data_IF_188024199383
#
_entry.id   IF_188024199383
#
_cell.length_a   1.000
_cell.length_b   1.000
_cell.length_c   1.000
_cell.angle_alpha   90.00
_cell.angle_beta   90.00
_cell.angle_gamma   90.00
#
_symmetry.space_group_name_H-M   'P 1'
#
loop_
_entity.id
_entity.type
_entity.pdbx_description
1 polymer ?
#
# COMPACT_ATOMS: atom_id res chain seq x y z
N UNK A 1 21.17 24.42 3.44
CA UNK A 1 21.03 23.22 4.80
C UNK A 1 19.81 22.78 4.72
N UNK A 2 19.66 21.65 5.47
CA UNK A 2 19.08 20.93 5.49
C UNK A 2 17.54 21.37 6.31
N UNK A 3 16.46 21.60 5.62
CA UNK A 3 15.77 22.12 6.58
C UNK A 3 14.69 20.92 6.88
N UNK A 4 14.59 20.26 8.32
CA UNK A 4 14.13 19.36 8.62
C UNK A 4 12.61 19.73 9.10
N UNK A 5 12.06 18.85 8.18
CA UNK A 5 10.89 19.21 8.20
C UNK A 5 9.56 18.39 9.58
N UNK A 6 9.08 19.42 10.33
CA UNK A 6 8.42 18.67 11.28
C UNK A 6 7.44 18.75 11.08
N UNK A 7 7.00 16.76 11.31
CA UNK A 7 5.48 16.78 11.30
C UNK A 7 4.99 17.16 12.56
N UNK A 8 3.62 17.08 12.73
CA UNK A 8 2.43 17.12 13.37
C UNK A 8 2.41 15.92 14.09
N UNK A 9 2.01 16.07 16.00
CA UNK A 9 2.05 15.13 16.58
C UNK A 9 1.35 15.23 17.92
N UNK A 10 0.50 14.60 18.45
CA UNK A 10 0.13 14.49 19.60
C UNK A 10 0.81 14.94 20.57
N UNK A 11 2.26 14.07 20.73
CA UNK A 11 3.50 14.13 21.85
C UNK A 11 4.38 14.59 21.25
N UNK A 12 4.72 15.80 21.18
CA UNK A 12 6.05 16.67 20.71
C UNK A 12 7.44 16.05 21.55
N UNK A 13 8.31 15.47 20.88
CA UNK A 13 9.72 14.49 22.07
C UNK A 13 10.60 15.22 20.68
N UNK A 14 11.54 15.40 21.91
CA UNK A 14 12.55 15.26 21.38
C UNK A 14 13.93 14.40 21.67
N UNK A 15 14.76 14.67 20.91
CA UNK A 15 16.21 13.62 20.74
C UNK A 15 17.11 14.45 21.52
N UNK A 16 17.45 14.12 22.81
CA UNK A 16 18.35 14.64 23.88
C UNK A 16 20.02 14.32 23.60
N UNK A 17 19.90 13.20 22.85
CA UNK A 17 20.94 12.60 22.57
C UNK A 17 21.75 10.75 22.67
N UNK A 18 22.19 10.82 21.64
CA UNK A 18 22.08 8.69 21.68
C UNK A 18 20.31 8.36 20.74
N UNK A 19 20.15 7.61 21.95
CA UNK A 19 18.79 7.33 21.96
C UNK A 19 17.59 7.67 23.17
N UNK A 20 18.33 8.61 23.69
CA UNK A 20 17.29 9.73 24.69
C UNK A 20 16.36 10.00 23.93
N UNK A 21 15.23 10.50 24.03
CA UNK A 21 13.79 11.28 23.93
C UNK A 21 13.04 11.81 25.37
N UNK A 22 12.90 13.22 25.15
CA UNK A 22 12.01 13.54 26.12
C UNK A 22 10.81 14.27 25.51
N UNK A 23 9.86 14.43 26.74
CA UNK A 23 8.19 15.13 25.97
C UNK A 23 8.96 16.45 26.19
N UNK A 24 8.17 17.34 24.77
CA UNK A 24 7.91 19.02 24.99
C UNK A 24 6.88 18.99 25.36
N UNK A 25 7.01 20.60 26.00
CA UNK A 25 5.78 20.82 26.86
C UNK A 25 4.95 20.50 27.64
N UNK A 26 3.69 20.78 27.74
CA UNK A 26 2.94 20.75 29.46
C UNK A 26 2.84 19.27 29.71
N UNK A 27 3.11 18.56 30.72
CA UNK A 27 2.28 17.27 31.07
C UNK A 27 0.97 16.87 31.59
N UNK A 28 0.02 17.92 30.98
CA UNK A 28 -1.18 18.18 31.60
C UNK A 28 -1.40 18.09 29.81
N UNK A 29 -1.11 17.91 28.87
CA UNK A 29 -1.55 18.86 28.06
C UNK A 29 -1.43 16.75 26.68
N UNK A 30 -0.57 15.85 27.58
CA UNK A 30 -0.28 14.65 26.17
C UNK A 30 -1.33 14.23 26.69
N UNK A 31 -1.74 13.66 25.85
CA UNK A 31 -3.14 12.65 26.21
C UNK A 31 -2.76 11.27 27.04
N UNK A 32 -4.30 10.82 27.32
CA UNK A 32 -3.33 10.26 28.83
C UNK A 32 -3.84 8.91 28.85
N UNK A 33 -3.37 8.09 28.08
CA UNK A 33 -2.86 6.75 27.32
C UNK A 33 -1.11 7.10 27.35
N UNK A 34 -0.48 8.05 27.23
CA UNK A 34 0.97 8.06 26.91
C UNK A 34 1.67 7.99 28.08
N UNK A 35 2.95 7.41 28.37
CA UNK A 35 3.41 6.98 29.62
C UNK A 35 4.78 7.40 29.00
N UNK A 36 5.67 8.42 30.07
CA UNK A 36 6.95 8.75 29.38
C UNK A 36 8.13 7.52 29.30
N UNK A 37 7.60 6.64 29.91
CA UNK A 37 8.55 5.09 30.08
C UNK A 37 8.56 4.37 28.31
N UNK A 38 7.76 4.44 27.80
CA UNK A 38 7.79 4.20 26.17
C UNK A 38 8.91 4.72 25.45
N UNK A 39 9.30 5.67 25.78
CA UNK A 39 10.56 6.39 25.23
C UNK A 39 11.57 6.13 25.20
N UNK A 40 11.78 4.93 25.63
CA UNK A 40 13.15 4.18 26.69
C UNK A 40 13.30 3.48 25.16
N UNK A 41 12.67 2.98 24.64
CA UNK A 41 12.79 1.60 23.42
C UNK A 41 12.34 1.75 22.36
N UNK A 42 12.04 2.77 21.07
CA UNK A 42 11.38 2.72 20.14
C UNK A 42 11.99 1.75 19.23
N UNK A 43 10.89 1.35 18.67
CA UNK A 43 10.90 0.21 17.45
C UNK A 43 10.94 1.62 16.14
N UNK A 44 12.25 1.06 15.19
CA UNK A 44 12.71 1.89 13.82
C UNK A 44 11.95 1.59 12.83
N UNK A 45 11.78 2.34 11.81
CA UNK A 45 11.10 1.77 10.65
C UNK A 45 12.55 2.89 9.67
N UNK A 46 12.48 2.38 8.86
CA UNK A 46 13.25 3.28 7.37
C UNK A 46 12.46 2.92 6.12
N UNK A 47 12.25 3.76 5.59
CA UNK A 47 11.34 3.92 4.51
C UNK A 47 11.73 5.57 3.48
N UNK A 48 11.49 5.04 2.13
CA UNK A 48 11.44 5.90 1.55
C UNK A 48 10.88 7.60 1.90
N UNK A 49 11.24 8.96 1.95
CA UNK A 49 10.39 9.80 2.24
C UNK A 49 8.91 10.24 1.38
N UNK A 50 8.64 9.71 0.17
CA UNK A 50 7.86 9.96 -0.53
C UNK A 50 7.00 9.10 -0.06
N UNK A 51 6.85 7.74 0.81
CA UNK A 51 6.29 6.81 1.06
C UNK A 51 5.58 7.19 2.50
N UNK A 52 6.20 8.26 3.09
CA UNK A 52 6.00 8.78 4.39
C UNK A 52 4.88 9.92 4.17
N UNK A 53 5.33 10.48 3.24
CA UNK A 53 4.07 11.64 2.55
C UNK A 53 3.26 11.07 2.19
N UNK A 54 3.09 9.50 1.12
CA UNK A 54 2.18 9.22 0.51
C UNK A 54 1.19 8.50 1.72
N UNK A 55 1.53 7.80 3.12
CA UNK A 55 1.15 7.19 4.00
C UNK A 55 0.20 8.13 4.91
N UNK A 56 0.93 9.44 5.53
CA UNK A 56 0.39 10.17 6.58
C UNK A 56 0.40 11.90 5.86
N UNK A 57 0.52 12.08 4.56
CA UNK A 57 0.30 13.32 4.21
C UNK A 57 1.45 13.99 3.94
N UNK A 58 1.63 15.44 3.18
CA UNK A 58 2.55 15.87 3.09
C UNK A 58 2.95 16.53 4.24
N UNK A 59 2.59 16.99 4.92
CA UNK A 59 2.77 17.58 6.17
C UNK A 59 2.86 16.48 7.54
N UNK A 60 2.23 15.58 7.24
CA UNK A 60 1.86 14.03 8.01
C UNK A 60 0.50 14.26 8.99
N UNK A 61 -0.51 15.21 7.94
CA UNK A 61 -1.30 15.96 8.76
C UNK A 61 -2.74 14.13 9.25
N UNK A 62 -2.14 13.56 9.18
CA UNK A 62 -2.68 12.33 9.08
C UNK A 62 -2.27 11.72 10.59
N UNK A 63 -0.59 11.67 10.82
CA UNK A 63 -0.10 10.95 12.16
C UNK A 63 -0.93 11.43 13.79
N UNK A 64 -1.38 12.59 14.09
CA UNK A 64 -1.77 12.89 14.98
C UNK A 64 -3.47 11.68 15.14
N UNK A 65 -3.55 11.43 13.94
CA UNK A 65 -5.34 10.39 13.95
C UNK A 65 -4.46 8.72 14.45
N UNK A 66 -3.54 8.70 13.32
CA UNK A 66 -3.17 7.24 14.05
C UNK A 66 -2.31 7.08 15.10
N UNK A 67 -1.67 7.79 15.99
CA UNK A 67 -1.55 8.13 17.22
C UNK A 67 -2.64 7.98 18.22
N UNK A 68 -3.36 8.57 17.52
CA UNK A 68 -4.66 8.74 18.58
C UNK A 68 -5.53 7.30 18.79
N UNK A 69 -5.28 6.34 17.48
CA UNK A 69 -6.03 5.22 17.39
C UNK A 69 -5.17 4.03 17.73
N UNK A 70 -3.94 4.14 17.59
CA UNK A 70 -2.80 2.91 17.53
C UNK A 70 -2.42 3.32 19.36
N UNK A 71 -2.45 4.56 20.05
CA UNK A 71 -1.42 4.34 21.19
C UNK A 71 -0.63 4.21 21.23
N UNK A 72 0.24 4.72 20.21
CA UNK A 72 1.74 4.96 19.96
C UNK A 72 2.32 6.29 19.26
N UNK A 73 3.54 6.83 19.66
CA UNK A 73 4.16 8.29 18.93
C UNK A 73 4.71 7.99 18.16
N UNK A 74 4.51 8.92 17.19
CA UNK A 74 5.26 8.36 15.61
C UNK A 74 6.19 10.05 15.88
N UNK A 75 7.59 9.62 15.67
CA UNK A 75 8.92 10.85 15.62
C UNK A 75 9.32 10.62 13.73
N UNK A 76 9.08 11.06 13.11
CA UNK A 76 9.50 11.20 12.17
C UNK A 76 10.91 12.19 11.85
N UNK A 77 11.65 11.25 11.42
CA UNK A 77 13.05 12.31 11.00
C UNK A 77 13.13 12.02 9.38
N UNK A 78 13.16 13.17 8.87
CA UNK A 78 13.32 12.91 7.14
C UNK A 78 14.91 14.28 6.82
N UNK A 79 15.67 13.50 6.49
CA UNK A 79 16.87 14.14 6.26
C UNK A 79 16.92 15.03 5.12
N UNK A 80 15.93 14.35 3.61
CA UNK A 80 15.60 15.04 2.47
C UNK A 80 14.66 14.74 2.17
N UNK A 81 13.66 15.18 0.81
CA UNK A 81 12.52 14.99 0.37
C UNK A 81 12.93 13.74 -0.94
N UNK A 82 13.96 13.75 -1.33
CA UNK A 82 14.19 12.15 -2.65
C UNK A 82 14.70 11.25 -1.71
N UNK A 83 15.14 10.99 -0.52
CA UNK A 83 15.94 10.02 -0.20
C UNK A 83 15.16 9.53 1.14
N UNK A 84 15.75 8.75 2.18
CA UNK A 84 15.54 7.96 3.29
C UNK A 84 14.77 8.82 4.40
N UNK A 85 13.63 8.62 5.25
CA UNK A 85 13.09 9.05 6.43
C UNK A 85 13.32 7.49 7.25
N UNK A 86 13.35 8.15 8.59
CA UNK A 86 13.16 7.35 9.91
C UNK A 86 12.07 7.45 10.70
N UNK A 87 11.37 6.82 10.88
CA UNK A 87 10.35 6.45 11.88
C UNK A 87 10.59 5.79 13.09
N UNK A 88 10.39 7.00 14.27
CA UNK A 88 10.50 5.96 15.83
C UNK A 88 9.22 5.77 16.55
N UNK A 89 8.63 4.70 16.31
CA UNK A 89 7.46 4.49 17.42
C UNK A 89 7.30 4.13 19.02
N UNK A 90 6.71 4.82 19.60
CA UNK A 90 6.71 4.53 20.85
C UNK A 90 5.65 4.27 21.36
N UNK A 91 5.52 3.44 22.05
CA UNK A 91 4.64 2.83 22.77
C UNK A 91 5.03 1.62 23.44
N UNK A 92 3.45 0.69 24.11
CA UNK A 92 3.90 -0.42 24.47
C UNK A 92 4.49 -1.27 23.44
N UNK A 93 5.06 -2.79 23.73
CA UNK A 93 6.12 -3.46 22.39
C UNK A 93 5.17 -4.51 21.62
N UNK A 94 3.53 -4.46 22.24
CA UNK A 94 3.01 -5.05 21.13
C UNK A 94 2.22 -4.17 20.00
N UNK A 95 1.59 -2.39 21.04
CA UNK A 95 1.42 -1.69 19.84
C UNK A 95 2.40 -1.34 18.90
N UNK A 96 3.63 -1.03 19.20
CA UNK A 96 4.84 -0.90 18.51
C UNK A 96 5.24 -2.18 17.31
N UNK A 97 4.68 -3.29 17.16
CA UNK A 97 4.80 -4.33 16.43
C UNK A 97 3.46 -4.10 15.63
N UNK A 98 2.09 -4.10 15.89
CA UNK A 98 0.83 -3.80 15.37
C UNK A 98 1.16 -2.60 14.52
N UNK A 99 1.66 -1.25 14.98
CA UNK A 99 2.04 -0.18 13.79
C UNK A 99 2.99 -0.91 12.70
N UNK A 100 4.31 -1.26 13.53
CA UNK A 100 5.41 -1.68 12.35
C UNK A 100 4.83 -2.40 11.33
N UNK A 101 3.84 -3.62 11.60
CA UNK A 101 3.37 -4.33 10.53
C UNK A 101 2.46 -3.13 9.71
N UNK A 102 1.39 -2.64 10.12
CA UNK A 102 0.22 -1.74 9.33
C UNK A 102 0.91 -0.54 8.78
N UNK A 103 2.47 -0.11 9.32
CA UNK A 103 3.29 0.87 8.10
C UNK A 103 3.98 0.09 6.88
N UNK A 104 4.39 -1.30 7.47
CA UNK A 104 4.61 -2.21 6.34
C UNK A 104 3.89 -2.59 5.13
N UNK A 105 2.52 -2.66 5.81
CA UNK A 105 1.19 -3.39 5.17
C UNK A 105 0.77 -1.94 3.62
N UNK A 106 0.93 -0.30 4.85
CA UNK A 106 0.71 0.51 3.86
C UNK A 106 1.61 1.49 2.63
N UNK A 107 3.47 0.41 3.35
CA UNK A 107 4.37 1.40 2.81
C UNK A 107 4.71 0.12 0.71
N UNK A 108 3.75 -0.79 1.80
CA UNK A 108 3.72 -1.94 -0.38
C UNK A 108 2.86 -1.68 -0.90
N UNK A 109 1.63 -1.41 0.13
CA UNK A 109 0.20 -0.81 -1.12
C UNK A 109 0.69 0.81 -1.71
N UNK A 110 1.33 1.53 -1.00
CA UNK A 110 1.88 2.57 -2.40
C UNK A 110 3.08 2.78 -2.72
N UNK A 111 3.88 1.39 -2.93
CA UNK A 111 4.51 0.66 -3.79
C UNK A 111 4.33 0.51 -5.06
N UNK A 112 3.13 -0.71 -4.71
CA UNK A 112 2.34 -1.56 -5.68
C UNK A 112 1.43 -0.51 -6.44
N UNK A 113 0.45 0.47 -6.12
CA UNK A 113 -0.08 1.89 -6.69
C UNK A 113 0.87 2.52 -7.91
N UNK A 114 1.79 2.91 -7.37
CA UNK A 114 2.50 3.98 -7.90
C UNK A 114 3.62 2.80 -9.09
N UNK A 115 3.48 1.56 -9.16
CA UNK A 115 4.38 0.73 -10.56
C UNK A 115 2.98 0.35 -11.03
N UNK A 116 1.65 -0.16 -10.59
CA UNK A 116 0.56 0.39 -12.30
C UNK A 116 0.31 1.42 -12.58
N UNK A 117 0.11 2.82 -11.86
CA UNK A 117 -0.10 3.96 -12.47
C UNK A 117 1.21 4.39 -13.61
N UNK A 118 2.36 3.94 -13.44
CA UNK A 118 3.13 4.31 -13.98
C UNK A 118 3.09 2.85 -15.59
N UNK A 119 2.00 2.00 -15.62
CA UNK A 119 1.46 0.93 -16.80
C UNK A 119 0.68 1.88 -17.68
N UNK A 120 -0.59 2.54 -16.89
CA UNK A 120 -1.41 2.98 -17.77
C UNK A 120 -1.71 4.41 -18.43
N UNK A 121 -0.69 5.09 -18.04
CA UNK A 121 -0.06 6.30 -19.02
C UNK A 121 1.14 6.20 -19.81
N UNK A 122 1.20 4.52 -19.72
CA UNK A 122 1.97 4.10 -21.12
C UNK A 122 1.32 3.86 -22.64
N UNK A 123 -0.27 3.61 -22.22
CA UNK A 123 -1.01 3.45 -23.13
C UNK A 123 -2.10 3.86 -23.40
N UNK A 124 -1.77 5.18 -23.94
CA UNK A 124 -3.23 6.28 -24.93
C UNK A 124 -2.53 6.21 -26.40
N UNK A 125 -2.51 4.66 -26.78
CA UNK A 125 -1.88 4.78 -28.28
C UNK A 125 -3.84 5.09 -28.88
N UNK A 126 -3.71 6.50 -29.84
CA UNK A 126 -4.86 6.46 -30.66
C UNK A 126 -5.53 5.31 -30.94
N UNK A 127 -7.09 5.24 -31.49
CA UNK A 127 -7.86 4.46 -32.29
C UNK A 127 -7.21 4.61 -34.03
N UNK A 128 -6.27 4.58 -34.39
CA UNK A 128 -5.44 4.36 -35.65
C UNK A 128 -6.33 3.63 -36.04
N UNK A 129 -7.33 3.70 -37.83
CA UNK A 129 -7.94 3.00 -38.37
C UNK A 129 -7.82 1.33 -38.83
N UNK A 130 -8.66 1.24 -38.99
CA UNK A 130 -8.79 -0.27 -39.67
C UNK A 130 -8.31 -0.75 -40.93
N UNK A 131 -7.36 -1.38 -41.68
CA UNK A 131 -7.06 -1.92 -42.81
C UNK A 131 -8.00 -2.85 -43.39
N UNK A 132 -9.06 -2.46 -44.03
CA UNK A 132 -10.02 -3.17 -45.46
C UNK A 132 -10.25 -4.31 -45.39
N UNK A 133 -11.12 -5.06 -45.60
CA UNK A 133 -11.62 -6.23 -46.01
C UNK A 133 -11.97 -6.18 -47.27
N UNK A 134 -11.22 -6.66 -48.21
CA UNK A 134 -10.93 -7.09 -49.53
C UNK A 134 -10.93 -8.50 -49.72
N UNK A 135 -11.66 -8.72 -50.91
CA UNK A 135 -11.67 -10.29 -51.70
C UNK A 135 -13.28 -10.97 -51.04
N UNK A 136 -14.21 -10.52 -51.24
CA UNK A 136 -14.85 -11.92 -51.84
C UNK A 136 -14.33 -13.16 -52.61
N UNK A 137 -14.80 -14.78 -52.40
CA UNK A 137 -15.32 -14.85 -53.00
C UNK A 137 -16.00 -16.76 -52.38
N UNK A 138 -17.00 -17.01 -52.84
CA UNK A 138 -17.94 -17.74 -53.39
C UNK A 138 -19.01 -18.08 -54.80
N UNK A 139 -19.41 -19.22 -54.63
CA UNK A 139 -19.50 -20.56 -54.23
C UNK A 139 -19.38 -21.34 -55.44
N UNK A 140 -19.17 -22.49 -55.31
CA UNK A 140 -20.39 -23.59 -56.01
C UNK A 140 -20.40 -24.90 -55.41
N UNK A 141 -21.85 -25.44 -55.59
CA UNK A 141 -22.74 -27.22 -55.51
C UNK A 141 -21.56 -28.55 -55.83
N UNK A 142 -22.23 -28.74 -54.56
CA UNK A 142 -22.71 -30.10 -55.08
C UNK A 142 -23.50 -31.45 -54.43
N UNK A 143 -24.28 -32.30 -54.36
CA UNK A 143 -25.67 -32.99 -53.35
C UNK A 143 -25.94 -34.08 -54.33
N UNK A 144 -26.17 -35.52 -53.74
CA UNK A 144 -26.84 -35.81 -52.67
C UNK A 144 -26.75 -37.09 -51.90
N UNK A 145 -27.52 -36.79 -50.88
CA UNK A 145 -28.06 -37.92 -49.77
C UNK A 145 -27.98 -39.30 -50.58
N UNK A 146 -27.71 -40.10 -49.34
CA UNK A 146 -28.63 -41.88 -49.06
C UNK A 146 -28.00 -42.41 -47.85
N UNK A 147 -28.97 -43.44 -47.33
CA UNK A 147 -28.44 -44.48 -46.77
C UNK A 147 -28.95 -44.81 -45.61
N UNK A 148 -30.06 -44.93 -44.81
CA UNK A 148 -30.80 -46.18 -44.00
C UNK A 148 -29.92 -46.41 -42.38
N UNK A 149 -30.74 -46.77 -41.38
CA UNK A 149 -30.91 -46.83 -40.21
C UNK A 149 -30.15 -48.43 -39.80
N UNK A 150 -29.86 -48.48 -38.66
CA UNK A 150 -30.39 -49.22 -37.73
C UNK A 150 -30.36 -49.57 -36.41
N UNK A 151 -31.63 -49.17 -35.29
CA UNK A 151 -31.68 -50.18 -34.79
C UNK A 151 -31.33 -50.50 -33.64
N UNK A 152 -32.16 -49.98 -32.09
CA UNK A 152 -32.37 -50.76 -31.25
C UNK A 152 -31.52 -50.88 -29.81
N UNK A 153 -32.68 -50.42 -28.91
CA UNK A 153 -31.74 -50.93 -26.87
C UNK A 153 -31.73 -52.16 -26.47
N UNK A 154 -31.50 -52.68 -25.79
CA UNK A 154 -31.86 -54.07 -24.69
C UNK A 154 -31.91 -55.15 -24.74
N UNK A 155 -31.20 -55.97 -23.91
CA UNK A 155 -31.34 -57.13 -23.86
C UNK A 155 -30.79 -58.07 -22.43
N UNK A 156 -31.72 -58.20 -21.80
CA UNK A 156 -31.00 -58.80 -20.09
C UNK A 156 -30.45 -60.30 -19.98
N UNK A 157 -29.54 -60.54 -20.14
CA UNK A 157 -29.23 -61.71 -18.66
C UNK A 157 -29.81 -63.15 -18.82
N UNK A 158 -29.43 -64.11 -19.44
CA UNK A 158 -28.99 -65.57 -18.69
C UNK A 158 -30.58 -66.79 -18.68
N UNK A 159 -30.30 -67.78 -18.65
CA UNK A 159 -31.18 -68.67 -18.50
C UNK A 159 -32.43 -69.33 -19.45
#
# INVERSE_FOLDING_TARGET
MATSKKFHTLVEVQQKGGKMFEVLGDPTEVPSWFHSQYLKCPRVVYLEAWLVEAMFGADGEKIPHVECVTHTVLHVNRWNPEGDAKILIFGRPNFQLEVFEMIGHLANYFRLRRGAETQETGTQRSPDEIPEAGTQLSPDLKVPEAGTQQHLRVGRARS
#
